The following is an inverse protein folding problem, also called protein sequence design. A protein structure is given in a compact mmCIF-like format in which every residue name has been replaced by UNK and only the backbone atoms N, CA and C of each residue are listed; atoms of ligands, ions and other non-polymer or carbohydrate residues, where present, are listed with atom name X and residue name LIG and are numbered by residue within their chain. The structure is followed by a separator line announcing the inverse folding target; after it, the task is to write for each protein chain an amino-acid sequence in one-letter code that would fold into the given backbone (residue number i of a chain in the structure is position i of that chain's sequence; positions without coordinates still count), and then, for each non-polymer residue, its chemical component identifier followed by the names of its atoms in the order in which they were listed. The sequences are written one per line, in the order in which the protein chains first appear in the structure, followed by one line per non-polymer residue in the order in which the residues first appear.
data_IF_062376645933
#
_entry.id   IF_062376645933
#
_cell.length_a   1.000
_cell.length_b   1.000
_cell.length_c   1.000
_cell.angle_alpha   90.00
_cell.angle_beta   90.00
_cell.angle_gamma   90.00
#
_symmetry.space_group_name_H-M   'P 1'
#
loop_
_entity.id
_entity.type
_entity.pdbx_description
1 polymer ?
#
# COMPACT_ATOMS: atom_id res chain seq x y z
N UNK A 1 9.73 4.77 38.80
CA UNK A 1 10.27 3.01 38.84
C UNK A 1 11.00 2.90 37.31
N UNK A 2 12.41 2.92 37.15
CA UNK A 2 13.05 2.39 36.02
C UNK A 2 12.60 0.97 36.19
N UNK A 3 13.13 0.47 34.50
CA UNK A 3 12.58 -0.58 34.12
C UNK A 3 13.69 -2.12 34.62
N UNK A 4 13.19 -2.76 34.73
CA UNK A 4 13.54 -4.13 34.92
C UNK A 4 14.16 -4.93 33.93
N UNK A 5 15.37 -3.98 33.66
CA UNK A 5 16.53 -4.96 32.92
C UNK A 5 17.75 -4.81 33.32
N UNK A 6 18.35 -5.78 34.43
CA UNK A 6 19.54 -5.66 35.00
C UNK A 6 20.75 -5.67 33.88
N UNK A 7 21.80 -5.03 34.19
CA UNK A 7 22.83 -5.39 33.02
C UNK A 7 23.73 -6.41 32.12
N UNK A 8 22.82 -7.61 33.04
CA UNK A 8 23.24 -8.75 32.80
C UNK A 8 22.21 -9.48 31.53
N UNK A 9 21.10 -9.24 31.67
CA UNK A 9 20.43 -9.19 30.68
C UNK A 9 19.97 -8.57 29.51
N UNK A 10 20.69 -7.08 29.79
CA UNK A 10 20.81 -6.21 28.25
C UNK A 10 21.82 -6.90 27.52
N UNK A 11 23.16 -7.33 27.91
CA UNK A 11 24.47 -8.06 27.69
C UNK A 11 23.66 -9.73 26.61
N UNK A 12 22.47 -9.75 26.52
CA UNK A 12 22.04 -11.06 26.11
C UNK A 12 20.94 -10.57 25.28
N UNK A 13 20.39 -9.26 24.79
CA UNK A 13 19.69 -8.86 24.59
C UNK A 13 20.42 -8.91 23.18
N UNK A 14 19.91 -9.42 22.10
CA UNK A 14 20.62 -9.91 20.61
C UNK A 14 19.67 -9.37 19.99
N UNK A 15 19.75 -8.37 19.43
CA UNK A 15 18.27 -7.57 18.24
C UNK A 15 18.45 -8.38 17.16
N UNK A 16 17.36 -9.54 16.86
CA UNK A 16 17.16 -10.33 16.01
C UNK A 16 15.98 -9.99 15.11
N UNK A 17 16.06 -8.48 14.76
CA UNK A 17 14.91 -7.65 14.33
C UNK A 17 13.10 -8.74 14.19
N UNK A 18 12.76 -9.18 15.59
CA UNK A 18 11.49 -9.85 15.97
C UNK A 18 10.69 -8.58 16.25
N UNK A 19 9.57 -9.35 16.02
CA UNK A 19 8.18 -7.73 16.55
C UNK A 19 8.48 -7.66 17.77
N UNK A 20 8.93 -8.42 18.41
CA UNK A 20 9.03 -7.77 20.52
C UNK A 20 10.01 -7.02 20.35
N UNK A 21 11.37 -7.31 19.43
CA UNK A 21 12.34 -5.97 19.28
C UNK A 21 11.97 -4.93 18.97
N UNK A 22 10.91 -4.75 17.97
CA UNK A 22 10.18 -3.37 17.34
C UNK A 22 9.30 -3.10 18.38
N UNK A 23 8.53 -3.55 19.53
CA UNK A 23 7.63 -3.37 20.25
C UNK A 23 8.53 -2.77 21.27
N UNK A 24 9.73 -3.10 21.98
CA UNK A 24 10.33 -2.44 22.96
C UNK A 24 11.38 -1.40 22.36
N UNK A 25 11.80 -1.27 20.93
CA UNK A 25 12.11 0.10 20.42
C UNK A 25 10.67 1.15 20.45
N UNK A 26 9.63 1.03 19.84
CA UNK A 26 8.42 1.67 19.59
C UNK A 26 8.18 2.72 20.98
N UNK A 27 8.84 1.77 22.38
CA UNK A 27 8.30 2.23 23.36
C UNK A 27 9.22 3.04 24.25
N UNK A 28 10.15 3.15 23.32
CA UNK A 28 11.19 3.66 24.51
C UNK A 28 12.29 2.97 25.23
N UNK A 29 12.00 1.85 25.49
CA UNK A 29 12.53 1.23 26.43
C UNK A 29 13.82 0.60 26.57
N UNK A 30 14.22 0.81 25.46
CA UNK A 30 15.51 0.09 25.25
C UNK A 30 17.06 1.11 25.43
N UNK A 31 16.76 1.92 27.12
CA UNK A 31 18.24 3.19 27.30
C UNK A 31 18.84 3.03 28.18
N UNK A 32 19.28 1.93 28.75
CA UNK A 32 20.15 2.03 30.22
C UNK A 32 21.52 3.29 29.78
N UNK A 33 22.30 3.10 28.79
CA UNK A 33 23.69 3.76 28.50
C UNK A 33 23.73 4.47 27.25
N UNK A 34 24.52 5.47 27.26
CA UNK A 34 24.78 6.89 26.26
C UNK A 34 25.02 5.76 24.89
N UNK A 35 25.77 5.00 24.71
CA UNK A 35 25.94 4.51 23.42
C UNK A 35 25.02 3.83 22.55
N UNK A 36 23.86 3.05 23.75
CA UNK A 36 23.26 2.35 23.04
C UNK A 36 21.95 3.46 22.83
N UNK A 37 21.66 4.77 23.40
CA UNK A 37 20.90 5.86 22.53
C UNK A 37 21.41 6.17 21.57
N UNK A 38 22.66 6.73 21.31
CA UNK A 38 23.32 6.65 20.26
C UNK A 38 22.96 6.01 18.52
N UNK A 39 23.20 4.73 19.17
CA UNK A 39 22.72 3.34 18.06
C UNK A 39 21.48 3.81 17.73
N UNK A 40 20.57 3.75 18.76
CA UNK A 40 19.54 4.24 18.59
C UNK A 40 18.64 5.26 17.88
N UNK A 41 19.34 6.93 18.19
CA UNK A 41 19.53 7.82 17.47
C UNK A 41 19.78 7.33 15.75
N UNK A 42 20.87 6.70 15.44
CA UNK A 42 21.54 6.18 14.55
C UNK A 42 20.73 5.87 13.71
N UNK A 43 19.92 4.57 14.09
CA UNK A 43 18.64 3.43 13.49
C UNK A 43 17.59 4.48 13.20
N UNK A 44 17.73 5.35 14.12
CA UNK A 44 16.10 5.98 13.46
C UNK A 44 16.45 7.31 12.09
N UNK A 45 17.86 7.59 12.35
CA UNK A 45 18.27 8.62 11.14
C UNK A 45 18.39 7.68 9.77
N UNK A 46 18.64 6.58 9.73
CA UNK A 46 19.29 5.81 8.74
C UNK A 46 17.71 5.03 8.34
N UNK A 47 16.71 5.11 9.20
CA UNK A 47 14.96 4.32 8.94
C UNK A 47 14.57 5.13 8.36
N UNK A 48 14.19 6.50 8.72
CA UNK A 48 14.15 7.86 8.10
C UNK A 48 14.40 7.94 7.21
N UNK A 49 15.34 7.72 6.34
CA UNK A 49 16.41 8.11 4.74
C UNK A 49 17.01 9.52 5.48
N UNK A 50 17.34 10.14 6.27
CA UNK A 50 18.48 10.69 7.04
C UNK A 50 19.77 10.12 6.41
N UNK A 51 20.83 11.29 6.57
CA UNK A 51 22.31 11.02 6.24
C UNK A 51 23.43 11.41 7.31
N UNK A 52 24.40 10.26 7.84
CA UNK A 52 24.69 10.92 9.03
C UNK A 52 26.37 11.09 8.39
N UNK A 53 26.89 12.11 8.66
CA UNK A 53 28.11 12.47 8.27
C UNK A 53 29.23 12.10 9.39
N UNK A 54 29.72 11.08 9.23
CA UNK A 54 30.81 10.67 10.27
C UNK A 54 31.74 11.60 10.11
N UNK A 55 31.59 12.88 10.77
CA UNK A 55 33.25 13.82 10.84
C UNK A 55 33.90 12.64 11.68
N UNK A 56 35.17 12.29 11.14
CA UNK A 56 36.07 11.35 12.00
C UNK A 56 36.67 12.00 12.69
N UNK A 57 36.54 13.09 13.08
CA UNK A 57 37.50 14.21 13.70
C UNK A 57 37.13 14.91 14.79
N UNK A 58 36.42 14.48 15.79
CA UNK A 58 35.65 14.86 16.91
C UNK A 58 36.94 14.75 18.28
N UNK A 59 37.77 15.21 18.53
CA UNK A 59 39.02 15.28 19.79
C UNK A 59 38.24 17.11 19.97
N UNK A 60 37.07 17.03 20.42
CA UNK A 60 36.31 18.59 21.44
C UNK A 60 35.49 18.28 21.23
N UNK A 61 34.48 17.63 22.52
CA UNK A 61 32.71 18.34 22.81
C UNK A 61 33.17 19.98 23.37
N UNK A 62 32.92 21.19 22.31
CA UNK A 62 32.05 21.88 22.47
C UNK A 62 32.07 22.74 21.58
N UNK A 63 30.46 23.75 21.27
CA UNK A 63 29.62 24.07 20.12
C UNK A 63 28.96 22.90 19.37
N UNK A 64 27.63 22.25 20.04
CA UNK A 64 26.67 22.77 19.19
C UNK A 64 26.59 24.29 18.17
N UNK A 65 26.78 24.25 16.93
CA UNK A 65 26.21 25.36 16.29
C UNK A 65 25.12 24.93 15.89
N UNK A 66 23.86 25.59 15.86
CA UNK A 66 22.21 25.78 15.28
C UNK A 66 22.84 26.48 14.36
N UNK A 67 22.83 26.19 13.20
CA UNK A 67 22.91 27.37 11.81
C UNK A 67 22.01 27.44 11.02
N UNK A 68 21.36 28.48 11.17
CA UNK A 68 20.11 28.76 10.30
C UNK A 68 20.28 28.99 8.87
N UNK A 69 19.81 28.51 7.33
CA UNK A 69 19.55 29.28 6.72
C UNK A 69 20.71 29.26 5.68
N UNK A 70 20.40 29.43 4.45
CA UNK A 70 20.87 28.22 3.53
C UNK A 70 22.49 29.06 2.48
N UNK A 71 23.12 28.00 1.90
CA UNK A 71 24.62 27.94 1.63
C UNK A 71 24.16 27.70 0.11
N UNK A 72 24.06 28.61 -0.88
CA UNK A 72 24.55 28.30 -1.80
C UNK A 72 25.95 28.73 -2.57
N UNK A 73 26.66 27.99 -2.75
CA UNK A 73 27.83 27.64 -3.55
C UNK A 73 28.33 26.48 -4.32
N UNK A 74 28.54 25.81 -5.37
CA UNK A 74 29.85 24.92 -5.82
C UNK A 74 30.82 25.10 -5.75
N UNK A 75 31.81 24.27 -5.09
CA UNK A 75 32.53 23.41 -6.42
C UNK A 75 33.43 22.56 -5.93
N UNK A 76 33.31 21.50 -6.09
CA UNK A 76 34.21 20.28 -6.97
C UNK A 76 34.99 19.45 -5.98
N UNK A 77 34.52 18.11 -5.38
CA UNK A 77 35.17 17.08 -5.27
C UNK A 77 34.11 15.93 -5.06
N UNK A 78 34.78 14.75 -6.02
CA UNK A 78 34.16 13.53 -5.73
C UNK A 78 32.93 13.33 -7.20
N UNK A 79 33.65 13.82 -8.66
CA UNK A 79 32.79 13.14 -9.87
C UNK A 79 32.55 11.65 -9.91
N UNK A 80 33.53 10.98 -9.22
CA UNK A 80 33.74 9.58 -9.36
C UNK A 80 32.79 8.83 -8.13
N UNK A 81 31.84 9.74 -7.40
CA UNK A 81 31.23 9.00 -6.65
C UNK A 81 29.38 8.87 -7.13
N UNK A 82 29.27 9.37 -8.16
CA UNK A 82 28.19 9.68 -8.09
C UNK A 82 27.99 8.93 -9.62
N UNK A 83 29.04 8.45 -10.61
CA UNK A 83 28.23 7.85 -11.56
C UNK A 83 28.19 6.00 -11.28
N UNK A 84 28.65 5.37 -10.14
CA UNK A 84 28.71 4.38 -9.38
C UNK A 84 26.96 4.64 -8.77
N UNK A 85 26.02 5.39 -7.95
CA UNK A 85 25.14 5.29 -7.69
C UNK A 85 24.26 5.57 -8.72
N UNK A 86 24.52 6.41 -10.21
CA UNK A 86 23.46 6.56 -11.41
C UNK A 86 23.37 4.94 -12.17
N UNK A 87 24.27 4.37 -12.30
CA UNK A 87 24.52 2.69 -12.55
C UNK A 87 23.88 1.94 -11.86
N UNK A 88 24.04 2.19 -10.65
CA UNK A 88 23.07 0.89 -9.83
C UNK A 88 21.34 1.33 -9.77
N UNK A 89 21.50 2.81 -9.67
CA UNK A 89 19.87 2.73 -10.22
C UNK A 89 19.32 2.40 -11.37
N UNK A 90 20.42 2.64 -12.65
CA UNK A 90 19.58 2.28 -13.67
C UNK A 90 19.88 0.68 -13.94
N UNK A 91 20.56 -0.29 -13.16
CA UNK A 91 20.64 -1.51 -13.45
C UNK A 91 19.63 -2.29 -12.54
N UNK A 92 19.00 -1.72 -11.51
CA UNK A 92 17.62 -2.04 -10.92
C UNK A 92 16.71 -1.67 -11.20
N UNK A 93 16.40 -0.53 -11.95
CA UNK A 93 15.20 -0.33 -13.24
C UNK A 93 15.68 -1.18 -14.01
N UNK A 94 16.48 -1.33 -14.47
CA UNK A 94 16.78 -2.66 -15.78
C UNK A 94 16.05 -4.07 -15.65
N UNK A 95 16.92 -4.60 -14.24
CA UNK A 95 16.34 -5.85 -13.91
C UNK A 95 14.54 -5.75 -13.50
N UNK A 96 14.35 -4.90 -12.97
CA UNK A 96 12.94 -4.71 -12.52
C UNK A 96 11.91 -4.70 -13.64
N UNK A 97 12.12 -4.16 -14.87
CA UNK A 97 11.74 -3.80 -16.22
C UNK A 97 11.79 -5.60 -16.71
N UNK A 98 13.17 -6.31 -16.80
CA UNK A 98 13.04 -7.50 -17.38
C UNK A 98 12.37 -8.21 -16.59
N UNK A 99 11.96 -7.84 -15.12
CA UNK A 99 11.18 -9.26 -14.54
C UNK A 99 10.08 -9.11 -14.59
N UNK A 100 9.68 -7.73 -15.20
CA UNK A 100 8.02 -7.36 -15.34
C UNK A 100 7.45 -7.92 -16.61
N UNK A 101 9.00 -7.99 -17.61
CA UNK A 101 8.18 -8.68 -18.50
C UNK A 101 8.36 -9.78 -19.02
N UNK A 102 9.01 -10.65 -18.13
CA UNK A 102 9.03 -12.09 -17.82
C UNK A 102 7.35 -12.14 -16.76
N UNK A 103 7.03 -11.74 -16.31
CA UNK A 103 5.82 -11.84 -15.07
C UNK A 103 4.59 -11.74 -15.68
N UNK A 104 4.50 -11.09 -15.97
CA UNK A 104 3.31 -10.27 -17.34
C UNK A 104 2.80 -11.46 -18.26
N UNK A 105 3.44 -12.33 -19.20
CA UNK A 105 2.94 -13.43 -20.14
C UNK A 105 2.68 -14.27 -19.15
N UNK A 106 3.54 -14.61 -18.36
CA UNK A 106 3.05 -15.54 -17.12
C UNK A 106 1.51 -15.80 -16.53
N UNK A 107 1.01 -14.26 -15.94
CA UNK A 107 -0.20 -14.17 -15.58
C UNK A 107 -1.07 -14.48 -16.41
N UNK A 108 -0.62 -14.25 -17.91
CA UNK A 108 -1.93 -14.53 -19.37
C UNK A 108 -1.80 -16.17 -19.41
N UNK A 109 -0.65 -16.83 -19.17
CA UNK A 109 -0.61 -18.24 -18.93
C UNK A 109 -1.62 -19.00 -17.82
N UNK A 110 -1.53 -18.54 -16.92
CA UNK A 110 -1.97 -19.19 -15.56
C UNK A 110 -3.68 -19.56 -15.96
N UNK A 111 -4.02 -20.88 -15.46
CA UNK A 111 -4.88 -21.60 -15.37
C UNK A 111 -5.73 -21.36 -14.14
N UNK A 112 -5.20 -20.98 -13.04
CA UNK A 112 -6.20 -20.80 -12.35
C UNK A 112 -5.59 -19.78 -11.10
N UNK A 113 -6.55 -19.55 -10.25
CA UNK A 113 -6.38 -17.72 -9.82
C UNK A 113 -5.28 -18.43 -8.82
N UNK A 114 -4.99 -19.05 -8.21
CA UNK A 114 -3.82 -19.12 -7.54
C UNK A 114 -2.60 -18.94 -8.18
N UNK A 115 -2.22 -19.75 -9.20
CA UNK A 115 -0.92 -19.61 -10.01
C UNK A 115 -0.99 -18.20 -10.22
N UNK A 116 -1.80 -17.23 -10.68
CA UNK A 116 -2.37 -16.11 -10.82
C UNK A 116 -1.82 -15.19 -9.82
N UNK A 117 -2.24 -15.34 -8.42
CA UNK A 117 -2.05 -14.86 -7.75
C UNK A 117 -0.55 -14.95 -6.66
N UNK A 118 0.06 -16.56 -6.92
CA UNK A 118 1.60 -16.69 -6.40
C UNK A 118 2.37 -15.74 -7.19
N UNK A 119 2.14 -15.63 -8.12
CA UNK A 119 3.53 -14.36 -9.29
C UNK A 119 3.64 -13.37 -8.20
N UNK A 120 2.69 -12.60 -7.61
CA UNK A 120 2.75 -11.30 -6.39
C UNK A 120 3.92 -11.62 -5.83
N UNK A 121 4.12 -12.80 -5.74
CA UNK A 121 5.56 -13.31 -4.64
C UNK A 121 6.92 -12.92 -5.19
N UNK A 122 7.16 -12.99 -6.45
CA UNK A 122 8.43 -12.45 -7.11
C UNK A 122 8.56 -10.94 -6.67
N UNK A 123 7.48 -9.99 -6.19
CA UNK A 123 7.38 -8.58 -6.24
C UNK A 123 7.55 -8.17 -4.92
N UNK A 124 7.71 -9.10 -3.68
CA UNK A 124 7.58 -8.59 -2.35
C UNK A 124 9.15 -7.52 -1.88
N UNK A 125 9.42 -7.29 -2.36
CA UNK A 125 10.83 -6.18 -2.23
C UNK A 125 10.81 -4.83 -2.94
N UNK A 126 9.62 -5.08 -4.30
CA UNK A 126 9.29 -4.04 -4.97
C UNK A 126 7.78 -2.76 -4.05
N UNK A 127 8.37 -1.47 -4.29
CA UNK A 127 7.34 -0.46 -4.13
C UNK A 127 5.81 -0.64 -4.81
N UNK A 128 4.70 0.08 -4.10
CA UNK A 128 3.14 -0.27 -4.49
C UNK A 128 3.50 0.46 -5.91
N UNK A 129 4.06 1.37 -6.45
CA UNK A 129 3.97 2.14 -7.53
C UNK A 129 4.87 0.57 -8.99
N UNK A 130 5.46 0.01 -8.33
CA UNK A 130 6.20 -0.57 -9.14
C UNK A 130 5.74 -1.74 -9.43
N UNK A 131 4.90 -2.51 -8.79
CA UNK A 131 4.14 -3.89 -8.15
C UNK A 131 2.57 -3.37 -9.12
N UNK A 132 2.03 -2.14 -9.48
CA UNK A 132 1.08 -1.87 -9.99
C UNK A 132 0.39 -2.45 -11.35
N UNK A 133 1.36 -2.41 -12.09
CA UNK A 133 1.15 -3.20 -13.36
C UNK A 133 1.15 -4.42 -13.41
N UNK A 134 1.82 -5.57 -12.37
CA UNK A 134 1.54 -6.72 -12.55
C UNK A 134 0.31 -7.07 -11.40
N UNK A 135 -0.19 -5.70 -10.87
CA UNK A 135 -1.12 -6.82 -10.29
C UNK A 135 -2.27 -6.55 -10.83
N UNK A 136 -2.39 -5.23 -11.58
CA UNK A 136 -3.76 -4.93 -12.45
C UNK A 136 -3.45 -5.61 -13.28
N UNK A 137 -2.56 -6.57 -14.10
CA UNK A 137 -2.78 -7.87 -14.58
C UNK A 137 -3.60 -8.98 -14.03
N UNK A 138 -2.68 -9.50 -12.66
CA UNK A 138 -3.40 -10.46 -11.97
C UNK A 138 -4.92 -10.29 -11.39
N UNK A 139 -5.19 -9.39 -11.01
CA UNK A 139 -6.48 -8.85 -11.13
C UNK A 139 -7.40 -9.35 -12.29
N UNK A 140 -7.25 -8.33 -13.57
CA UNK A 140 -7.60 -8.48 -15.08
C UNK A 140 -8.18 -10.47 -15.08
N UNK A 141 -6.90 -10.97 -14.93
CA UNK A 141 -6.71 -12.78 -14.65
C UNK A 141 -7.55 -13.14 -13.97
N UNK A 142 -7.74 -12.74 -12.53
CA UNK A 142 -8.48 -13.24 -11.93
C UNK A 142 -10.27 -13.14 -12.14
N UNK A 143 -10.35 -11.54 -12.66
CA UNK A 143 -11.92 -11.65 -13.69
C UNK A 143 -12.07 -12.72 -14.78
N UNK A 144 -11.26 -12.84 -15.14
CA UNK A 144 -11.13 -13.56 -16.26
C UNK A 144 -11.47 -15.23 -16.26
N UNK A 145 -10.89 -16.08 -14.91
CA UNK A 145 -10.37 -17.26 -14.41
C UNK A 145 -11.96 -17.40 -13.74
N UNK A 146 -12.89 -16.07 -13.43
CA UNK A 146 -14.16 -16.55 -12.58
C UNK A 146 -15.26 -16.33 -13.41
N UNK A 147 -15.68 -17.34 -13.46
CA UNK A 147 -17.14 -18.14 -14.26
C UNK A 147 -17.68 -17.22 -14.71
N UNK A 148 -18.05 -16.32 -13.11
CA UNK A 148 -19.32 -15.59 -12.69
C UNK A 148 -19.26 -14.09 -13.67
N UNK A 149 -17.70 -13.79 -13.95
CA UNK A 149 -17.57 -12.58 -14.39
C UNK A 149 -17.24 -13.02 -16.10
N UNK A 150 -17.47 -14.06 -16.73
CA UNK A 150 -17.26 -14.41 -18.45
C UNK A 150 -18.86 -14.23 -18.68
N UNK A 151 -19.43 -13.79 -18.04
CA UNK A 151 -20.89 -13.05 -18.37
C UNK A 151 -20.29 -11.53 -18.77
N UNK A 152 -20.32 -11.37 -20.01
CA UNK A 152 -20.18 -9.72 -20.31
C UNK A 152 -21.59 -9.29 -19.18
N UNK A 153 -21.28 -7.92 -18.56
CA UNK A 153 -21.90 -6.86 -17.63
C UNK A 153 -22.39 -6.74 -19.26
N UNK A 154 -23.66 -6.66 -19.80
CA UNK A 154 -24.92 -5.92 -20.47
C UNK A 154 -25.25 -5.40 -19.19
N UNK A 155 -24.96 -4.62 -18.57
CA UNK A 155 -25.18 -4.00 -17.70
C UNK A 155 -26.37 -3.68 -17.66
N UNK A 156 -27.18 -4.62 -17.23
CA UNK A 156 -28.56 -4.40 -16.94
C UNK A 156 -28.81 -2.74 -16.29
N UNK A 157 -29.98 -2.18 -16.40
CA UNK A 157 -29.70 -0.30 -15.91
C UNK A 157 -30.05 -0.81 -14.90
N UNK A 158 -29.34 -0.51 -13.72
CA UNK A 158 -29.71 -0.54 -12.28
C UNK A 158 -31.31 -0.60 -11.91
N UNK A 159 -31.64 -1.24 -10.68
CA UNK A 159 -33.08 -1.42 -10.23
C UNK A 159 -33.78 -0.52 -9.96
N UNK A 160 -32.74 1.28 -9.67
CA UNK A 160 -33.33 2.05 -9.18
C UNK A 160 -33.80 3.08 -10.51
N UNK A 161 -32.77 2.70 -11.87
CA UNK A 161 -33.29 3.24 -13.23
C UNK A 161 -34.53 2.39 -13.71
N UNK A 162 -34.54 1.58 -13.46
CA UNK A 162 -35.85 0.21 -14.01
C UNK A 162 -37.01 0.45 -13.45
N UNK A 163 -36.65 1.37 -11.80
CA UNK A 163 -37.94 1.65 -11.10
C UNK A 163 -38.54 3.28 -11.92
N UNK A 164 -37.52 4.13 -12.18
CA UNK A 164 -37.56 5.34 -12.71
C UNK A 164 -38.12 5.26 -14.02
N UNK A 165 -38.30 4.30 -14.89
CA UNK A 165 -38.41 3.96 -16.49
C UNK A 165 -39.24 3.11 -16.38
N UNK A 166 -40.24 2.71 -14.94
CA UNK A 166 -41.10 1.63 -15.24
C UNK A 166 -42.91 2.34 -16.17
N UNK A 167 -43.12 1.64 -16.79
CA UNK A 167 -43.47 2.03 -18.26
C UNK A 167 -45.55 2.10 -17.21
N UNK A 168 -45.68 1.07 -16.98
CA UNK A 168 -46.97 0.69 -16.14
C UNK A 168 -47.12 0.53 -14.81
N UNK A 169 -48.01 0.52 -14.25
CA UNK A 169 -48.02 -0.28 -12.77
C UNK A 169 -47.72 -1.49 -12.54
N UNK A 170 -47.90 -2.35 -13.72
CA UNK A 170 -47.63 -3.31 -13.85
C UNK A 170 -46.89 -3.98 -13.51
N UNK A 171 -45.55 -3.57 -14.59
CA UNK A 171 -44.22 -3.12 -14.34
C UNK A 171 -43.30 -2.67 -13.03
N UNK A 172 -44.15 -1.63 -12.76
CA UNK A 172 -43.52 -1.14 -11.17
C UNK A 172 -44.25 -2.09 -10.29
N UNK A 173 -44.79 -2.91 -10.02
CA UNK A 173 -45.48 -4.16 -8.95
C UNK A 173 -44.52 -5.14 -9.25
N UNK A 174 -43.72 -5.78 -10.52
CA UNK A 174 -42.57 -6.82 -10.33
C UNK A 174 -41.45 -6.13 -9.75
N UNK A 175 -40.97 -4.65 -9.81
CA UNK A 175 -39.98 -4.32 -9.55
C UNK A 175 -39.78 -4.57 -7.65
N UNK A 176 -41.38 -4.19 -7.50
CA UNK A 176 -41.15 -3.66 -6.00
C UNK A 176 -41.25 -5.18 -5.05
N UNK A 177 -41.68 -6.34 -5.37
CA UNK A 177 -41.17 -7.42 -5.35
C UNK A 177 -39.49 -7.77 -5.54
N UNK A 178 -38.99 -7.24 -6.40
CA UNK A 178 -37.22 -7.62 -6.73
C UNK A 178 -37.09 -6.56 -5.63
N UNK A 179 -37.41 -5.64 -5.19
CA UNK A 179 -37.16 -4.45 -4.15
C UNK A 179 -37.05 -5.25 -2.67
N UNK A 180 -37.93 -6.10 -2.34
CA UNK A 180 -38.37 -6.61 -1.35
C UNK A 180 -37.14 -7.51 -0.93
N UNK A 181 -36.65 -8.32 -2.57
CA UNK A 181 -35.66 -9.50 -2.03
C UNK A 181 -33.96 -9.02 -2.15
N UNK A 182 -33.72 -7.15 -2.06
CA UNK A 182 -32.73 -6.85 -1.42
C UNK A 182 -32.29 -6.69 -0.26
N UNK A 183 -31.03 -6.31 0.04
CA UNK A 183 -30.74 -6.46 1.23
C UNK A 183 -31.46 -4.89 2.11
N UNK A 184 -32.19 -5.19 3.31
CA UNK A 184 -32.46 -4.31 4.21
C UNK A 184 -32.56 -2.90 3.93
N UNK A 185 -30.95 -2.40 4.19
CA UNK A 185 -30.77 -1.31 4.47
C UNK A 185 -30.70 -0.57 2.77
N UNK A 186 -30.87 -1.07 2.08
CA UNK A 186 -31.28 -0.42 0.66
C UNK A 186 -32.34 -0.45 0.23
N UNK A 187 -33.29 -1.17 0.75
CA UNK A 187 -34.56 -0.93 0.54
C UNK A 187 -35.66 0.34 0.81
N UNK A 188 -35.38 0.88 1.68
CA UNK A 188 -36.23 2.13 1.79
C UNK A 188 -35.64 2.94 0.87
N UNK A 189 -34.72 3.16 0.48
CA UNK A 189 -34.56 4.07 -1.13
C UNK A 189 -35.01 4.24 -2.08
N UNK A 190 -34.88 2.28 -2.52
CA UNK A 190 -35.77 1.86 -3.28
C UNK A 190 -36.94 1.60 -3.48
N UNK A 191 -37.72 1.97 -1.88
CA UNK A 191 -38.89 2.14 -2.22
C UNK A 191 -39.55 3.36 -2.06
N UNK A 192 -38.67 4.64 -1.92
CA UNK A 192 -39.40 6.09 -2.06
C UNK A 192 -38.96 6.15 -3.40
N UNK A 193 -37.80 5.30 -4.57
CA UNK A 193 -38.29 5.71 -6.09
C UNK A 193 -39.84 4.84 -6.31
N UNK A 194 -39.67 3.85 -5.83
CA UNK A 194 -40.97 3.16 -6.54
C UNK A 194 -42.27 4.36 -6.05
N UNK A 195 -42.37 4.42 -5.13
CA UNK A 195 -43.47 5.21 -4.39
C UNK A 195 -44.00 6.56 -5.37
N UNK A 196 -42.91 7.53 -5.65
CA UNK A 196 -42.82 8.68 -6.38
C UNK A 196 -42.85 8.04 -8.20
N UNK A 197 -42.75 6.83 -8.91
CA UNK A 197 -43.17 6.51 -9.81
C UNK A 197 -44.73 6.52 -10.07
N UNK A 198 -45.41 5.03 -8.99
CA UNK A 198 -46.51 5.12 -8.55
C UNK A 198 -47.11 6.11 -9.20
N UNK A 199 -46.95 7.28 -7.84
CA UNK A 199 -47.23 8.89 -8.03
C UNK A 199 -47.43 9.14 -9.49
N UNK A 200 -45.97 9.55 -10.01
CA UNK A 200 -46.12 9.51 -11.32
C UNK A 200 -46.77 9.19 -12.65
N UNK A 201 -47.15 7.30 -12.41
CA UNK A 201 -48.56 6.80 -13.41
C UNK A 201 -49.77 6.73 -12.98
N UNK A 202 -49.90 6.74 -11.47
CA UNK A 202 -51.50 7.66 -11.28
C UNK A 202 -51.65 9.11 -11.40
N UNK A 203 -51.21 9.77 -12.22
CA UNK A 203 -51.07 10.95 -12.10
C UNK A 203 -51.44 11.56 -13.95
N UNK A 204 -50.74 11.00 -14.50
CA UNK A 204 -50.47 10.72 -16.00
C UNK A 204 -51.38 10.02 -16.71
#
# INVERSE_FOLDING_TARGET
MPSLLTDKLANQLKWKNSATDKTLLERGLVHLNEDDAICHAQAHIIVSGGAIQRNDNIASIDKIVLFKDPITQNETITDELQTASAEQVTELRQDQQELLDELLPRVDSAQTPNEATALSGYTTSWTEQQRKPLLDKIHKRLVELNPISAIPPKEAPSLMVRIENAPDLVTLSELEIEVKGRHPDIQPKLMGYVKKRRYELDNA
#
